data_IF_675247240532
#
_entry.id   IF_675247240532
#
_cell.length_a   1.000
_cell.length_b   1.000
_cell.length_c   1.000
_cell.angle_alpha   90.00
_cell.angle_beta   90.00
_cell.angle_gamma   90.00
#
_symmetry.space_group_name_H-M   'P 1'
#
loop_
_entity.id
_entity.type
_entity.pdbx_description
1 polymer ?
#
# COMPACT_ATOMS: atom_id res chain seq x y z
N UNK A 1 -0.51 14.09 -68.52
CA UNK A 1 0.16 12.99 -67.85
C UNK A 1 -0.60 13.73 -66.09
N UNK A 2 -1.73 13.89 -65.74
CA UNK A 2 -1.71 14.12 -64.46
C UNK A 2 -3.17 13.44 -63.80
N UNK A 3 -3.65 12.67 -65.05
CA UNK A 3 -5.41 12.19 -64.83
C UNK A 3 -5.50 10.89 -64.37
N UNK A 4 -4.21 9.97 -64.71
CA UNK A 4 -4.25 8.92 -64.82
C UNK A 4 -3.35 8.10 -63.48
N UNK A 5 -2.89 8.94 -62.35
CA UNK A 5 -2.25 8.93 -61.31
C UNK A 5 -3.67 8.62 -59.83
N UNK A 6 -4.81 9.42 -60.60
CA UNK A 6 -6.14 9.47 -59.54
C UNK A 6 -6.85 8.05 -59.45
N UNK A 7 -6.89 7.30 -60.42
CA UNK A 7 -7.52 6.28 -60.54
C UNK A 7 -6.84 4.80 -60.11
N UNK A 8 -5.75 5.03 -60.07
CA UNK A 8 -5.26 3.85 -58.89
C UNK A 8 -4.76 3.62 -57.90
N UNK A 9 -5.42 4.81 -57.25
CA UNK A 9 -5.76 5.00 -55.53
C UNK A 9 -6.63 4.50 -54.62
N UNK A 10 -7.86 4.35 -55.58
CA UNK A 10 -9.27 4.11 -55.18
C UNK A 10 -9.53 2.09 -55.25
N UNK A 11 -8.58 1.42 -55.76
CA UNK A 11 -8.76 0.12 -55.41
C UNK A 11 -7.62 0.01 -53.96
N UNK A 12 -7.42 0.70 -52.96
CA UNK A 12 -7.03 0.59 -51.53
C UNK A 12 -8.05 -0.57 -51.34
N UNK A 13 -8.07 -1.65 -51.33
CA UNK A 13 -8.69 -2.75 -50.72
C UNK A 13 -9.44 -2.32 -49.49
N UNK A 14 -11.11 -2.26 -49.74
CA UNK A 14 -12.04 -2.87 -49.15
C UNK A 14 -11.99 -4.57 -49.09
N UNK A 15 -10.94 -4.78 -48.41
CA UNK A 15 -10.77 -5.94 -47.64
C UNK A 15 -11.54 -5.14 -46.45
N UNK A 16 -12.73 -5.67 -46.31
CA UNK A 16 -13.46 -5.29 -45.32
C UNK A 16 -12.68 -6.64 -43.90
N UNK A 17 -11.63 -6.10 -43.31
CA UNK A 17 -11.32 -7.10 -42.30
C UNK A 17 -12.48 -7.28 -41.26
N UNK A 18 -13.43 -8.65 -41.45
CA UNK A 18 -13.84 -8.86 -40.85
C UNK A 18 -13.65 -9.50 -39.62
N UNK A 19 -13.64 -8.64 -38.66
CA UNK A 19 -12.86 -7.77 -37.05
C UNK A 19 -14.33 -9.23 -36.50
N UNK A 20 -13.92 -10.35 -35.85
CA UNK A 20 -14.52 -10.91 -34.98
C UNK A 20 -14.76 -9.67 -33.46
N UNK A 21 -15.71 -9.17 -33.20
CA UNK A 21 -16.62 -8.90 -32.19
C UNK A 21 -16.76 -9.48 -30.84
N UNK A 22 -16.11 -9.56 -29.51
CA UNK A 22 -16.39 -10.41 -28.15
C UNK A 22 -17.48 -9.36 -27.90
N UNK A 23 -18.62 -10.30 -27.19
CA UNK A 23 -19.82 -9.78 -26.95
C UNK A 23 -20.08 -10.20 -25.71
N UNK A 24 -21.09 -9.83 -24.92
CA UNK A 24 -21.02 -10.06 -23.52
C UNK A 24 -22.45 -11.61 -23.60
N UNK A 25 -22.14 -12.40 -22.78
CA UNK A 25 -23.31 -14.09 -22.44
C UNK A 25 -24.21 -13.09 -21.38
N UNK A 26 -24.73 -12.37 -21.15
CA UNK A 26 -25.59 -11.63 -20.46
C UNK A 26 -26.38 -10.63 -21.29
N UNK A 27 -27.99 -10.41 -21.06
CA UNK A 27 -28.59 -9.55 -21.91
C UNK A 27 -28.30 -7.82 -21.80
N UNK A 28 -27.56 -7.87 -20.08
CA UNK A 28 -26.66 -6.66 -19.39
C UNK A 28 -25.54 -5.97 -19.90
N UNK A 29 -25.08 -6.74 -20.68
CA UNK A 29 -23.67 -6.89 -21.28
C UNK A 29 -22.63 -6.52 -19.85
N UNK A 30 -22.86 -7.01 -18.71
CA UNK A 30 -21.79 -7.28 -17.93
C UNK A 30 -21.09 -8.39 -17.67
N UNK A 31 -21.50 -10.12 -18.46
CA UNK A 31 -20.55 -10.83 -18.58
C UNK A 31 -19.68 -11.36 -19.45
N UNK A 32 -18.79 -10.85 -19.68
CA UNK A 32 -17.82 -10.94 -21.48
C UNK A 32 -17.07 -12.48 -20.82
N UNK A 33 -16.37 -12.96 -19.87
CA UNK A 33 -15.90 -14.09 -19.34
C UNK A 33 -16.94 -14.75 -18.73
N UNK A 34 -17.30 -16.58 -19.06
CA UNK A 34 -17.73 -17.62 -18.14
C UNK A 34 -16.26 -18.23 -17.73
N UNK A 35 -16.19 -17.82 -16.32
CA UNK A 35 -14.81 -19.04 -15.41
C UNK A 35 -15.79 -19.82 -15.47
N UNK A 36 -14.52 -21.41 -15.01
CA UNK A 36 -14.60 -22.38 -14.31
C UNK A 36 -16.23 -22.58 -13.52
N UNK A 37 -16.06 -21.52 -12.23
CA UNK A 37 -17.33 -21.55 -11.56
C UNK A 37 -18.61 -20.77 -12.14
N UNK A 38 -18.43 -20.26 -12.56
CA UNK A 38 -19.74 -19.84 -13.07
C UNK A 38 -20.15 -20.78 -14.19
N UNK A 39 -19.49 -21.24 -15.38
CA UNK A 39 -19.61 -22.41 -15.98
C UNK A 39 -19.79 -23.96 -15.45
N UNK A 40 -19.59 -24.24 -14.40
CA UNK A 40 -19.91 -25.24 -14.09
C UNK A 40 -21.36 -25.41 -13.43
N UNK A 41 -22.07 -24.00 -13.51
CA UNK A 41 -23.83 -23.71 -13.52
C UNK A 41 -24.56 -23.76 -14.45
N UNK A 42 -23.85 -23.70 -15.98
CA UNK A 42 -24.72 -23.52 -16.88
C UNK A 42 -24.54 -25.04 -17.63
N UNK A 43 -25.49 -25.12 -18.64
CA UNK A 43 -25.71 -26.83 -18.60
C UNK A 43 -24.33 -26.82 -19.68
N UNK A 44 -24.59 -25.67 -20.84
CA UNK A 44 -23.64 -25.67 -21.66
C UNK A 44 -22.72 -26.39 -21.85
N UNK A 45 -21.58 -25.88 -20.50
CA UNK A 45 -20.48 -25.67 -20.04
C UNK A 45 -20.20 -26.96 -19.29
N UNK A 46 -21.07 -27.78 -18.72
CA UNK A 46 -20.96 -29.05 -18.49
C UNK A 46 -19.52 -30.10 -18.65
N UNK A 47 -19.83 -29.98 -19.83
CA UNK A 47 -19.57 -30.79 -21.00
C UNK A 47 -17.80 -30.72 -21.22
N UNK A 48 -17.58 -29.44 -20.48
CA UNK A 48 -16.10 -29.41 -20.89
C UNK A 48 -14.94 -29.59 -19.43
N UNK A 49 -15.08 -30.68 -19.18
CA UNK A 49 -13.98 -31.04 -18.13
C UNK A 49 -12.87 -30.29 -17.99
N UNK A 50 -11.97 -29.16 -16.78
CA UNK A 50 -11.37 -28.36 -16.64
C UNK A 50 -11.28 -27.24 -17.39
N UNK A 51 -12.96 -26.98 -17.74
CA UNK A 51 -12.80 -25.30 -17.87
C UNK A 51 -12.20 -24.41 -17.21
N UNK A 52 -11.40 -23.62 -17.91
CA UNK A 52 -10.69 -22.48 -17.68
C UNK A 52 -11.10 -20.94 -17.60
N UNK A 53 -11.68 -20.98 -19.00
CA UNK A 53 -12.48 -19.79 -19.77
C UNK A 53 -13.51 -20.22 -20.58
N UNK A 54 -14.61 -19.05 -20.91
CA UNK A 54 -15.15 -19.43 -22.24
C UNK A 54 -15.55 -17.57 -22.88
N UNK A 55 -15.25 -17.61 -23.99
CA UNK A 55 -15.31 -16.02 -24.49
C UNK A 55 -16.32 -16.14 -25.42
N UNK A 56 -17.45 -15.62 -25.69
CA UNK A 56 -18.28 -15.18 -27.09
C UNK A 56 -18.00 -14.58 -27.85
N UNK A 57 -17.86 -14.47 -29.18
CA UNK A 57 -17.35 -13.51 -30.07
C UNK A 57 -18.33 -13.81 -31.00
N UNK A 58 -18.80 -12.55 -31.94
CA UNK A 58 -20.03 -12.27 -32.87
C UNK A 58 -19.21 -12.06 -33.96
N UNK A 59 -19.31 -13.02 -35.13
CA UNK A 59 -18.68 -13.14 -36.64
C UNK A 59 -19.66 -12.43 -37.25
N UNK A 60 -18.83 -11.83 -38.62
CA UNK A 60 -19.07 -10.86 -39.39
C UNK A 60 -20.57 -11.34 -40.38
N UNK A 61 -20.37 -12.78 -40.19
CA UNK A 61 -21.58 -13.23 -41.06
C UNK A 61 -22.73 -13.55 -40.27
N UNK A 62 -22.83 -12.72 -38.83
CA UNK A 62 -23.58 -12.70 -37.82
C UNK A 62 -23.63 -14.34 -37.15
N UNK A 63 -23.15 -15.12 -37.33
CA UNK A 63 -22.79 -16.34 -36.28
C UNK A 63 -22.11 -16.14 -34.95
N UNK A 64 -22.45 -16.77 -34.43
CA UNK A 64 -21.73 -16.71 -32.73
C UNK A 64 -20.47 -17.70 -32.68
N UNK A 65 -19.77 -17.73 -32.08
CA UNK A 65 -18.37 -18.24 -31.59
C UNK A 65 -18.28 -18.27 -30.16
N UNK A 66 -18.24 -19.42 -29.33
CA UNK A 66 -17.99 -19.38 -27.96
C UNK A 66 -16.20 -20.24 -28.31
N UNK A 67 -15.34 -19.13 -27.56
CA UNK A 67 -13.89 -19.47 -27.79
C UNK A 67 -13.66 -20.71 -26.01
N UNK A 68 -13.31 -21.72 -26.01
CA UNK A 68 -13.38 -22.39 -24.46
C UNK A 68 -11.57 -22.75 -24.20
N UNK A 69 -11.54 -22.41 -23.17
CA UNK A 69 -10.17 -22.69 -22.75
C UNK A 69 -9.74 -24.06 -21.75
N UNK A 70 -9.63 -24.87 -21.75
CA UNK A 70 -9.60 -25.77 -21.08
C UNK A 70 -8.56 -26.93 -20.47
N UNK A 71 -8.15 -27.26 -19.18
CA UNK A 71 -6.92 -27.87 -19.20
C UNK A 71 -7.24 -29.60 -19.46
N UNK A 72 -6.45 -29.91 -20.55
CA UNK A 72 -6.36 -31.31 -20.96
C UNK A 72 -4.85 -31.85 -20.99
N UNK A 73 -4.84 -33.23 -20.06
CA UNK A 73 -3.56 -33.46 -20.17
C UNK A 73 -1.94 -32.49 -20.17
N UNK A 74 -2.65 -31.79 -18.98
CA UNK A 74 -1.53 -31.11 -17.97
C UNK A 74 -1.28 -29.91 -19.19
N UNK A 75 -2.01 -29.35 -20.00
CA UNK A 75 -1.78 -27.75 -20.54
C UNK A 75 -3.48 -27.44 -21.32
N UNK A 76 -3.29 -26.07 -21.37
CA UNK A 76 -4.31 -25.66 -22.02
C UNK A 76 -4.46 -25.88 -23.66
N UNK A 77 -6.03 -26.45 -23.88
CA UNK A 77 -6.61 -26.46 -24.88
C UNK A 77 -7.46 -25.65 -25.13
N UNK A 78 -7.72 -24.79 -26.21
CA UNK A 78 -8.52 -23.83 -27.13
C UNK A 78 -9.26 -24.66 -27.89
N UNK A 79 -10.24 -24.47 -27.94
CA UNK A 79 -11.20 -25.41 -28.72
C UNK A 79 -12.51 -24.15 -29.05
N UNK A 80 -12.46 -23.90 -30.61
CA UNK A 80 -13.55 -22.62 -31.46
C UNK A 80 -14.67 -23.66 -31.58
N UNK A 81 -16.01 -23.37 -30.92
CA UNK A 81 -17.34 -24.18 -30.95
C UNK A 81 -18.46 -22.81 -32.27
N UNK A 82 -18.97 -23.05 -33.08
CA UNK A 82 -19.90 -22.47 -33.38
C UNK A 82 -21.01 -22.42 -32.70
N UNK A 83 -21.99 -21.45 -32.38
CA UNK A 83 -23.19 -21.74 -31.29
C UNK A 83 -24.43 -21.61 -32.23
N UNK A 84 -25.52 -22.32 -32.46
CA UNK A 84 -26.86 -21.67 -32.65
C UNK A 84 -27.14 -20.36 -31.69
N UNK A 85 -27.91 -19.54 -32.54
CA UNK A 85 -28.54 -18.16 -31.34
C UNK A 85 -29.12 -18.64 -30.32
N UNK A 86 -30.03 -20.00 -30.58
CA UNK A 86 -31.28 -20.59 -29.44
C UNK A 86 -30.22 -21.20 -28.34
N UNK A 87 -29.25 -21.61 -28.39
CA UNK A 87 -27.74 -21.76 -27.33
C UNK A 87 -27.28 -20.51 -26.45
N UNK A 88 -27.26 -20.00 -27.25
CA UNK A 88 -26.90 -18.10 -26.62
C UNK A 88 -28.19 -17.71 -25.95
N UNK A 89 -29.21 -17.80 -25.96
CA UNK A 89 -30.90 -17.50 -25.35
C UNK A 89 -30.30 -18.70 -23.81
N UNK A 90 -30.64 -19.70 -23.72
CA UNK A 90 -30.17 -20.37 -23.60
C UNK A 90 -29.17 -20.28 -22.15
N UNK A 91 -27.95 -19.82 -22.46
CA UNK A 91 -26.92 -19.21 -21.77
C UNK A 91 -27.40 -17.89 -21.10
N UNK A 92 -27.57 -17.04 -21.47
CA UNK A 92 -28.32 -15.85 -21.26
C UNK A 92 -29.44 -15.94 -20.01
N UNK A 93 -30.20 -16.56 -20.61
CA UNK A 93 -31.43 -17.41 -19.05
C UNK A 93 -30.95 -18.03 -17.71
N UNK A 94 -29.97 -18.99 -18.31
CA UNK A 94 -29.57 -19.52 -17.12
C UNK A 94 -28.40 -18.63 -16.19
N UNK A 95 -27.63 -17.66 -16.99
CA UNK A 95 -27.28 -16.70 -16.42
C UNK A 95 -27.87 -15.89 -15.29
N UNK A 96 -28.85 -15.79 -15.85
CA UNK A 96 -30.15 -14.24 -15.10
C UNK A 96 -30.98 -15.31 -13.82
N UNK A 97 -31.12 -16.35 -14.16
CA UNK A 97 -31.22 -17.63 -13.79
C UNK A 97 -30.51 -17.50 -12.34
N UNK A 98 -29.32 -17.72 -12.71
CA UNK A 98 -27.77 -17.89 -11.49
C UNK A 98 -27.99 -16.29 -10.87
N UNK A 99 -28.36 -15.59 -11.50
CA UNK A 99 -28.16 -13.83 -10.58
C UNK A 99 -29.06 -13.90 -10.05
N UNK A 100 -30.39 -14.41 -10.19
CA UNK A 100 -31.39 -14.51 -9.68
C UNK A 100 -31.37 -15.43 -7.98
N UNK A 101 -30.85 -16.99 -8.30
CA UNK A 101 -30.97 -17.80 -7.41
C UNK A 101 -29.80 -17.52 -6.33
N UNK A 102 -28.17 -17.13 -6.58
CA UNK A 102 -27.21 -16.66 -5.96
C UNK A 102 -28.13 -15.80 -5.38
N UNK A 103 -28.31 -16.32 -3.82
CA UNK A 103 -28.29 -14.66 -2.95
C UNK A 103 -27.41 -13.62 -3.68
N UNK A 104 -27.86 -12.38 -3.64
CA UNK A 104 -26.93 -11.28 -4.00
C UNK A 104 -25.97 -11.48 -2.82
N UNK A 105 -24.68 -12.18 -3.22
CA UNK A 105 -23.37 -11.74 -2.18
C UNK A 105 -23.00 -10.11 -1.77
N UNK A 106 -24.34 -10.70 -0.41
CA UNK A 106 -24.13 -9.74 0.97
C UNK A 106 -23.59 -10.36 1.52
N UNK A 107 -22.27 -11.07 1.63
CA UNK A 107 -21.01 -11.07 1.64
C UNK A 107 -20.18 -10.09 1.67
N UNK A 108 -20.12 -9.18 3.39
CA UNK A 108 -19.09 -8.30 2.88
C UNK A 108 -18.35 -8.50 2.31
N UNK A 109 -17.41 -7.64 1.70
CA UNK A 109 -15.76 -8.06 1.66
C UNK A 109 -15.11 -7.53 2.60
N UNK A 110 -13.77 -8.62 2.90
CA UNK A 110 -13.37 -8.69 4.15
C UNK A 110 -12.19 -9.35 4.18
N UNK A 111 -11.70 -9.03 2.84
CA UNK A 111 -10.36 -8.56 2.47
C UNK A 111 -9.09 -8.55 3.55
N UNK A 112 -10.13 -7.42 3.89
CA UNK A 112 -8.95 -6.65 4.69
C UNK A 112 -9.85 -6.78 6.25
N UNK A 113 -10.23 -7.54 6.35
CA UNK A 113 -11.11 -7.84 8.47
C UNK A 113 -9.64 -7.91 8.74
N UNK A 114 -8.88 -8.77 8.48
CA UNK A 114 -7.61 -9.47 9.81
C UNK A 114 -6.59 -8.30 9.71
N UNK A 115 -6.29 -7.62 8.85
CA UNK A 115 -5.35 -6.98 8.58
C UNK A 115 -5.73 -5.33 9.80
N UNK A 116 -7.74 -5.19 8.92
CA UNK A 116 -7.66 -4.26 10.17
C UNK A 116 -8.12 -4.63 11.78
N UNK A 117 -8.45 -5.09 12.07
CA UNK A 117 -8.49 -5.86 13.65
C UNK A 117 -6.38 -6.06 14.16
N UNK A 118 -6.08 -6.46 13.36
CA UNK A 118 -4.70 -6.91 13.79
C UNK A 118 -4.08 -5.43 13.90
N UNK A 119 -4.35 -4.42 13.09
CA UNK A 119 -3.49 -3.16 13.12
C UNK A 119 -4.14 -2.23 13.73
N UNK A 120 -5.82 -2.20 14.16
CA UNK A 120 -6.18 -1.49 14.99
C UNK A 120 -5.36 -1.91 16.61
N UNK A 121 -5.57 -3.21 16.70
CA UNK A 121 -5.13 -3.45 18.24
C UNK A 121 -3.48 -3.18 18.62
N UNK A 122 -2.49 -3.68 17.58
CA UNK A 122 -1.28 -3.13 17.30
C UNK A 122 -1.06 -1.59 17.83
N UNK A 123 -1.56 -0.87 16.94
CA UNK A 123 -1.54 0.60 17.25
C UNK A 123 -2.08 1.15 18.41
N UNK A 124 -3.52 0.63 19.07
CA UNK A 124 -3.89 0.85 20.05
C UNK A 124 -2.73 0.77 20.99
N UNK A 125 -2.72 -0.57 21.10
CA UNK A 125 -1.05 -0.68 21.97
C UNK A 125 -0.07 -0.20 22.42
N UNK A 126 0.37 0.11 21.16
CA UNK A 126 1.96 0.77 20.47
C UNK A 126 1.69 2.29 20.77
N UNK A 127 0.38 2.91 20.44
CA UNK A 127 0.90 4.27 20.31
C UNK A 127 -0.24 4.85 21.50
N UNK A 128 -1.91 4.58 21.66
CA UNK A 128 -2.93 5.37 21.96
C UNK A 128 -2.97 4.95 23.61
N UNK A 129 -2.27 3.41 23.58
CA UNK A 129 -2.50 2.98 25.22
C UNK A 129 -1.40 3.75 26.65
N UNK A 130 -0.40 3.99 26.36
CA UNK A 130 0.70 4.64 26.64
C UNK A 130 0.02 6.27 26.78
N UNK A 131 -0.56 6.79 25.89
CA UNK A 131 -0.66 8.37 25.76
C UNK A 131 -2.13 8.22 26.42
N UNK A 132 -2.61 7.09 26.19
CA UNK A 132 -4.37 7.33 27.48
C UNK A 132 -3.65 7.23 29.24
N UNK A 133 -2.68 6.46 29.45
CA UNK A 133 -2.24 6.52 30.62
C UNK A 133 -1.78 8.09 31.04
N UNK A 134 -0.68 8.19 30.04
CA UNK A 134 -0.08 9.86 30.38
C UNK A 134 -1.15 10.63 30.26
N UNK A 135 -2.33 10.73 29.44
CA UNK A 135 -3.59 11.25 29.85
C UNK A 135 -4.08 11.41 30.96
N UNK A 136 -4.66 10.22 31.50
CA UNK A 136 -5.34 10.55 32.53
C UNK A 136 -4.51 10.22 33.75
N UNK A 137 -3.10 10.56 33.87
CA UNK A 137 -2.05 10.57 35.10
C UNK A 137 -2.51 9.87 36.28
N UNK A 138 -2.86 8.42 36.73
CA UNK A 138 -3.08 7.61 37.31
C UNK A 138 -1.90 8.09 38.78
N UNK A 139 -2.89 8.12 39.91
CA UNK A 139 -1.71 8.31 40.92
C UNK A 139 -1.13 7.05 41.17
N UNK A 140 -2.17 5.76 40.90
CA UNK A 140 -0.98 4.57 41.41
C UNK A 140 -0.69 3.67 40.10
N UNK A 141 0.15 2.47 40.08
CA UNK A 141 0.67 2.04 39.02
C UNK A 141 -0.35 0.86 38.96
N UNK A 142 -0.85 0.44 39.27
CA UNK A 142 -2.19 -0.71 38.92
C UNK A 142 -3.25 -0.17 38.19
N UNK A 143 -3.76 1.09 38.63
CA UNK A 143 -4.77 1.83 38.02
C UNK A 143 -3.96 2.49 36.46
N UNK A 144 -2.51 2.30 36.17
CA UNK A 144 -1.70 3.25 35.00
C UNK A 144 -1.60 1.73 34.17
N UNK A 145 -1.63 0.25 35.09
CA UNK A 145 -1.47 -0.54 33.99
C UNK A 145 -2.83 -1.11 33.73
N UNK A 146 -3.95 -1.20 34.48
CA UNK A 146 -5.74 -1.30 34.23
C UNK A 146 -5.98 -0.43 32.44
N UNK A 147 -5.50 0.75 32.82
CA UNK A 147 -5.97 2.05 31.87
C UNK A 147 -5.20 1.19 30.65
N UNK A 148 -4.20 1.37 30.49
CA UNK A 148 -3.08 0.65 29.50
C UNK A 148 -3.57 -0.59 29.16
N UNK A 149 -4.41 -1.78 29.24
CA UNK A 149 -4.64 -3.04 29.15
C UNK A 149 -5.72 -2.82 28.39
N UNK A 150 -7.13 -2.21 29.38
CA UNK A 150 -8.42 -1.55 29.13
C UNK A 150 -8.20 -0.67 27.47
N UNK A 151 -7.45 -0.04 27.19
CA UNK A 151 -7.18 0.70 25.90
C UNK A 151 -6.57 -0.29 24.71
N UNK A 152 -5.40 -0.73 25.06
CA UNK A 152 -4.78 -1.89 23.91
C UNK A 152 -6.25 -2.83 23.55
N UNK A 153 -6.84 -3.24 25.06
CA UNK A 153 -7.93 -4.19 24.10
C UNK A 153 -9.09 -3.74 23.45
N UNK A 154 -9.65 -2.29 23.71
CA UNK A 154 -10.37 -1.60 22.83
C UNK A 154 -10.18 -1.77 21.67
N UNK A 155 -8.81 -1.28 21.04
CA UNK A 155 -8.55 -1.32 20.04
C UNK A 155 -8.84 -2.73 18.93
N UNK A 156 -9.16 -3.66 19.72
CA UNK A 156 -9.38 -4.81 19.25
C UNK A 156 -10.93 -5.43 19.29
N UNK A 157 -11.67 -5.03 20.28
CA UNK A 157 -12.89 -5.82 20.87
C UNK A 157 -14.25 -4.54 20.46
N UNK A 158 -13.61 -3.13 20.58
CA UNK A 158 -14.51 -2.22 19.81
C UNK A 158 -14.63 -2.10 18.03
N UNK A 159 -13.44 -1.91 17.13
CA UNK A 159 -13.46 -2.67 15.95
C UNK A 159 -14.12 -3.95 15.79
N UNK A 160 -14.13 -4.56 16.39
CA UNK A 160 -14.93 -6.36 16.42
C UNK A 160 -16.13 -5.83 15.96
N UNK A 161 -16.57 -5.92 17.09
CA UNK A 161 -17.88 -5.26 17.64
C UNK A 161 -18.73 -4.35 16.02
N UNK A 162 -18.11 -3.11 16.37
CA UNK A 162 -18.91 -2.23 15.16
C UNK A 162 -18.91 -2.54 14.11
N UNK A 163 -17.77 -3.63 13.29
CA UNK A 163 -17.33 -3.72 11.98
C UNK A 163 -18.18 -5.29 11.52
N UNK A 164 -18.54 -6.03 12.17
CA UNK A 164 -19.34 -7.45 12.11
C UNK A 164 -20.01 -7.37 10.87
N UNK A 165 -20.22 -6.57 10.33
CA UNK A 165 -21.34 -6.31 9.40
C UNK A 165 -21.54 -4.96 8.66
N UNK A 166 -19.92 -5.08 7.81
CA UNK A 166 -19.63 -4.05 6.86
C UNK A 166 -18.61 -4.76 6.58
N UNK A 167 -18.43 -3.95 5.03
CA UNK A 167 -17.39 -3.90 4.08
C UNK A 167 -16.22 -3.14 4.86
N UNK A 168 -14.88 -4.43 4.66
CA UNK A 168 -13.90 -3.74 5.05
C UNK A 168 -13.11 -4.76 4.08
N UNK A 169 -12.76 -3.77 2.91
CA UNK A 169 -11.24 -4.18 2.12
C UNK A 169 -10.23 -3.73 2.65
N UNK A 170 -9.11 -4.43 1.74
CA UNK A 170 -7.46 -4.00 2.31
C UNK A 170 -7.39 -2.41 2.54
N UNK A 171 -8.35 -1.33 1.76
CA UNK A 171 -7.98 -0.07 1.73
C UNK A 171 -8.56 0.57 3.16
N UNK A 172 -9.81 0.07 3.23
CA UNK A 172 -10.07 0.39 4.70
C UNK A 172 -9.33 -0.60 5.97
N UNK A 173 -8.51 -1.03 5.92
CA UNK A 173 -7.55 -1.80 6.69
C UNK A 173 -6.15 -0.51 6.49
N UNK A 174 -5.96 -0.50 5.74
CA UNK A 174 -4.86 0.64 6.11
C UNK A 174 -5.05 2.07 6.08
N UNK A 175 -5.97 2.35 5.56
CA UNK A 175 -6.50 4.00 5.32
C UNK A 175 -7.15 3.94 7.07
N UNK A 176 -7.42 3.14 7.83
CA UNK A 176 -8.15 3.17 9.03
C UNK A 176 -6.67 3.74 10.01
N UNK A 177 -6.05 2.67 9.54
CA UNK A 177 -4.39 3.12 10.29
C UNK A 177 -3.96 4.03 10.35
N UNK A 178 -3.65 4.57 9.14
CA UNK A 178 -2.84 5.94 8.01
C UNK A 178 -3.96 7.15 8.56
N UNK A 179 -4.86 6.87 8.65
CA UNK A 179 -5.56 7.68 9.36
C UNK A 179 -5.79 8.12 10.58
N UNK A 180 -4.98 6.75 11.81
CA UNK A 180 -4.99 7.01 13.25
C UNK A 180 -3.61 8.02 13.29
N UNK A 181 -2.45 7.65 13.23
CA UNK A 181 -1.68 8.09 12.71
C UNK A 181 -1.50 9.83 12.29
N UNK A 182 -2.12 10.15 11.04
CA UNK A 182 -2.16 11.22 10.89
C UNK A 182 -3.24 12.29 11.67
N UNK A 183 -4.19 11.70 12.29
CA UNK A 183 -4.87 12.62 12.91
C UNK A 183 -4.50 12.54 14.42
N UNK A 184 -3.74 11.41 15.13
CA UNK A 184 -3.05 11.43 16.63
C UNK A 184 -1.28 13.06 16.34
N UNK A 185 -0.69 12.64 14.73
CA UNK A 185 0.09 13.56 14.31
C UNK A 185 -0.72 15.30 14.32
N UNK A 186 -1.32 15.57 13.87
CA UNK A 186 -1.93 16.79 13.58
C UNK A 186 -2.77 17.48 14.85
N UNK A 187 -3.21 16.54 16.08
CA UNK A 187 -3.90 17.06 16.97
C UNK A 187 -2.74 17.40 18.06
N UNK A 188 -1.57 16.38 17.91
CA UNK A 188 -0.59 16.91 18.64
C UNK A 188 0.12 17.30 18.20
N UNK A 189 0.45 18.05 17.12
CA UNK A 189 1.26 19.26 16.59
C UNK A 189 0.17 20.78 16.99
N UNK A 190 -1.15 20.61 16.80
CA UNK A 190 -1.93 21.52 17.17
C UNK A 190 -2.02 21.85 18.67
N UNK A 191 -1.78 20.66 19.64
CA UNK A 191 -1.64 21.16 20.97
C UNK A 191 -0.15 21.67 21.04
N UNK A 192 0.56 21.36 20.74
CA UNK A 192 2.15 22.07 20.72
C UNK A 192 1.87 23.21 20.15
N UNK A 193 1.50 24.12 19.06
CA UNK A 193 1.09 24.86 18.48
C UNK A 193 0.38 26.15 19.94
N UNK A 194 -0.70 25.27 20.44
CA UNK A 194 -1.54 25.58 20.98
C UNK A 194 -0.57 26.34 22.58
N UNK A 195 0.73 25.27 22.90
CA UNK A 195 1.67 25.75 23.92
C UNK A 195 1.23 24.08 25.34
N UNK A 196 0.48 23.37 25.02
CA UNK A 196 0.09 22.20 25.29
C UNK A 196 1.07 20.77 25.35
N UNK A 197 1.78 20.43 25.75
CA UNK A 197 2.58 19.51 25.81
C UNK A 197 1.99 18.18 25.45
N UNK A 198 2.45 17.45 24.60
CA UNK A 198 1.75 16.02 23.49
C UNK A 198 2.09 15.11 24.64
N UNK A 199 2.82 15.19 25.50
CA UNK A 199 3.35 14.20 26.88
C UNK A 199 2.69 14.65 27.98
N UNK A 200 1.71 15.52 28.27
CA UNK A 200 1.33 15.97 29.51
C UNK A 200 -0.42 15.47 29.09
N UNK A 201 -1.44 15.80 30.30
CA UNK A 201 -2.48 15.27 30.40
C UNK A 201 -3.30 15.38 29.38
N UNK A 202 -3.83 17.02 29.37
CA UNK A 202 -4.59 17.55 28.19
C UNK A 202 -4.30 17.37 26.85
N UNK A 203 -2.79 17.35 26.25
CA UNK A 203 -1.92 16.86 25.23
C UNK A 203 -2.13 15.54 24.94
N UNK A 204 -1.84 14.71 25.96
CA UNK A 204 -2.22 13.11 25.47
C UNK A 204 -3.43 13.11 24.81
N UNK A 205 -4.26 13.30 25.82
CA UNK A 205 -5.72 13.25 25.81
C UNK A 205 -6.42 13.51 23.77
N UNK A 206 -5.91 15.19 24.00
CA UNK A 206 -6.15 15.25 22.87
C UNK A 206 -5.70 14.87 21.75
N UNK A 207 -4.42 14.23 21.63
CA UNK A 207 -3.82 13.23 20.41
C UNK A 207 -4.73 12.11 20.43
N UNK A 208 -4.83 11.26 21.48
CA UNK A 208 -5.58 9.91 21.26
C UNK A 208 -7.07 10.03 20.41
N UNK A 209 -7.45 11.66 20.94
CA UNK A 209 -9.02 12.07 20.39
C UNK A 209 -8.68 12.16 19.12
N UNK A 210 -7.46 12.92 18.55
CA UNK A 210 -7.32 13.02 17.27
C UNK A 210 -6.61 11.97 16.44
N UNK A 211 -6.17 11.00 16.79
CA UNK A 211 -6.05 9.58 16.18
C UNK A 211 -6.93 8.49 16.07
N UNK A 212 -7.97 8.54 16.98
CA UNK A 212 -9.47 8.02 17.11
C UNK A 212 -10.44 8.83 15.98
N UNK A 213 -10.52 10.31 16.00
CA UNK A 213 -11.18 10.45 15.00
C UNK A 213 -10.29 10.55 13.44
N UNK A 214 -9.15 10.58 13.36
CA UNK A 214 -8.60 10.21 12.41
C UNK A 214 -8.67 9.01 11.29
N UNK A 215 -8.70 7.43 12.45
CA UNK A 215 -9.13 6.38 12.40
C UNK A 215 -10.46 6.54 11.62
N UNK A 216 -11.76 7.22 12.09
CA UNK A 216 -13.11 7.63 11.80
C UNK A 216 -12.92 7.71 9.96
N UNK A 217 -12.25 8.71 9.94
CA UNK A 217 -12.18 9.64 8.98
C UNK A 217 -11.55 8.89 7.68
N UNK A 218 -10.21 8.17 8.16
CA UNK A 218 -9.65 7.59 7.14
C UNK A 218 -10.17 6.19 6.72
N UNK A 219 -11.59 5.62 7.57
CA UNK A 219 -12.38 4.40 7.15
C UNK A 219 -13.47 4.83 6.10
N UNK A 220 -13.97 6.11 6.49
CA UNK A 220 -14.86 6.99 5.81
C UNK A 220 -14.55 7.45 4.40
N UNK A 221 -13.35 7.77 4.55
CA UNK A 221 -12.49 7.95 3.10
C UNK A 221 -12.33 7.14 1.92
N UNK A 222 -12.35 6.05 2.58
CA UNK A 222 -11.85 4.41 1.35
C UNK A 222 -13.10 4.72 0.65
N UNK A 223 -14.57 4.18 1.53
CA UNK A 223 -15.82 4.60 0.27
C UNK A 223 -15.56 5.57 -0.13
N UNK A 224 -15.62 6.79 0.66
CA UNK A 224 -16.40 7.89 0.04
C UNK A 224 -15.57 8.44 -1.30
N UNK A 225 -14.28 7.95 -1.59
CA UNK A 225 -13.03 8.18 -2.36
C UNK A 225 -12.85 6.98 -3.34
N UNK A 226 -13.72 5.93 -3.24
CA UNK A 226 -13.18 5.12 -4.21
C UNK A 226 -11.78 4.03 -3.73
N UNK A 227 -11.46 3.98 -2.61
CA UNK A 227 -9.77 4.13 -2.41
C UNK A 227 -9.65 2.97 -2.79
N UNK A 228 -8.34 2.60 -3.99
CA UNK A 228 -7.50 1.18 -3.90
C UNK A 228 -6.45 1.29 -2.28
N UNK A 229 -6.19 0.20 -2.28
CA UNK A 229 -4.96 0.28 -1.24
C UNK A 229 -3.82 1.00 -1.52
N UNK A 230 -3.32 0.55 -3.22
CA UNK A 230 -1.94 1.21 -3.40
C UNK A 230 -2.59 2.66 -3.72
N UNK A 231 -3.32 3.31 -4.34
CA UNK A 231 -3.62 4.71 -3.99
C UNK A 231 -4.16 5.24 -3.11
N UNK A 232 -4.68 5.01 -2.54
CA UNK A 232 -4.84 4.82 -0.79
C UNK A 232 -3.22 5.55 0.12
N UNK A 233 -2.15 4.07 0.36
CA UNK A 233 -1.64 4.48 0.46
C UNK A 233 -0.14 5.46 -0.07
N UNK A 234 -0.49 5.69 -1.56
CA UNK A 234 0.48 6.21 -1.88
C UNK A 234 0.09 7.91 -1.71
N UNK A 235 -1.43 8.14 -1.89
CA UNK A 235 -1.29 9.73 -1.16
C UNK A 235 -1.16 10.30 0.31
N UNK A 236 -1.19 9.09 0.91
CA UNK A 236 -0.67 9.59 2.25
C UNK A 236 0.68 9.50 2.57
N UNK A 237 1.86 8.51 1.75
CA UNK A 237 3.02 8.58 1.19
C UNK A 237 3.59 10.03 0.51
N UNK A 238 2.79 10.68 -0.08
CA UNK A 238 2.91 11.59 -0.66
C UNK A 238 2.82 12.62 0.19
N UNK A 239 1.44 13.29 1.01
CA UNK A 239 0.97 13.91 1.98
C UNK A 239 2.20 13.67 3.30
N UNK A 240 2.87 12.91 4.11
CA UNK A 240 4.28 12.50 4.74
C UNK A 240 5.55 13.48 4.42
N UNK A 241 5.85 12.94 3.04
CA UNK A 241 6.83 13.70 2.65
C UNK A 241 6.72 15.09 2.14
N UNK A 242 5.57 15.78 1.96
CA UNK A 242 5.38 17.19 1.56
C UNK A 242 5.57 17.58 3.06
N UNK A 243 4.37 17.31 3.99
CA UNK A 243 4.36 17.53 5.40
C UNK A 243 5.78 17.81 5.71
N UNK A 244 7.02 16.54 5.25
CA UNK A 244 8.54 16.91 6.05
C UNK A 244 9.39 17.66 5.45
N UNK A 245 9.14 17.36 4.08
CA UNK A 245 9.96 18.81 3.04
C UNK A 245 9.68 20.39 3.65
N UNK A 246 8.01 20.64 4.01
CA UNK A 246 8.06 21.64 4.48
C UNK A 246 8.79 22.36 5.63
N UNK A 247 8.72 21.46 6.21
CA UNK A 247 9.38 22.05 7.39
C UNK A 247 11.28 21.82 7.36
N UNK A 248 11.58 21.02 6.64
CA UNK A 248 12.39 21.50 5.76
C UNK A 248 13.15 22.65 5.25
N UNK A 249 12.16 23.00 4.34
CA UNK A 249 11.95 24.04 3.29
C UNK A 249 12.23 25.35 4.80
N UNK A 250 10.93 25.71 5.24
CA UNK A 250 11.17 26.53 6.38
C UNK A 250 12.87 26.76 6.78
N UNK A 251 13.05 25.55 7.44
CA UNK A 251 14.47 25.54 7.97
C UNK A 251 15.65 26.15 7.70
N UNK A 252 15.21 26.17 6.07
CA UNK A 252 16.33 26.70 5.31
C UNK A 252 16.53 28.41 5.30
N UNK A 253 15.01 29.21 5.51
CA UNK A 253 15.21 30.39 5.71
C UNK A 253 15.21 31.04 6.62
N UNK A 254 15.04 30.07 7.78
CA UNK A 254 15.10 30.28 9.47
C UNK A 254 16.63 30.56 9.74
N UNK A 255 16.69 32.06 10.83
CA UNK A 255 18.04 32.02 11.58
C UNK A 255 18.33 30.65 12.79
N UNK A 256 19.03 29.78 12.91
CA UNK A 256 18.59 28.95 14.18
C UNK A 256 18.93 29.99 15.13
N UNK A 257 19.72 30.64 14.75
CA UNK A 257 20.12 31.11 16.43
C UNK A 257 19.12 32.46 16.73
N UNK A 258 17.80 32.12 16.10
CA UNK A 258 16.84 33.32 16.43
C UNK A 258 15.32 32.45 17.52
N UNK A 259 15.54 33.28 18.81
CA UNK A 259 14.59 32.29 19.87
C UNK A 259 13.39 33.15 19.30
N UNK A 260 12.91 33.77 18.34
CA UNK A 260 11.76 33.91 17.93
C UNK A 260 11.23 33.13 16.93
N UNK A 261 11.81 31.87 16.25
CA UNK A 261 11.43 31.04 15.47
C UNK A 261 11.19 29.80 16.05
N UNK A 262 10.25 29.87 17.15
CA UNK A 262 9.36 29.05 17.85
C UNK A 262 8.95 27.40 17.20
N UNK A 263 9.23 26.44 17.11
CA UNK A 263 9.35 25.10 17.01
C UNK A 263 7.28 24.77 16.61
N UNK A 264 6.45 25.66 17.31
CA UNK A 264 5.26 25.86 16.46
C UNK A 264 4.77 26.21 15.29
N UNK A 265 6.16 27.35 14.60
CA UNK A 265 6.06 27.41 13.12
C UNK A 265 6.35 25.96 12.31
N UNK A 266 7.60 25.25 12.74
CA UNK A 266 7.42 23.73 11.98
C UNK A 266 6.69 23.03 12.39
N UNK A 267 5.92 23.20 13.40
CA UNK A 267 4.59 22.24 13.48
C UNK A 267 3.46 22.44 12.77
N UNK A 268 3.07 24.18 12.39
CA UNK A 268 2.13 24.74 11.40
C UNK A 268 2.49 23.99 10.15
N UNK A 269 3.55 24.49 9.84
CA UNK A 269 4.20 24.14 8.04
C UNK A 269 3.86 22.75 8.10
N UNK A 270 4.11 22.31 8.43
CA UNK A 270 4.44 20.51 8.52
C UNK A 270 2.72 19.74 8.26
N UNK A 271 2.02 20.51 9.28
CA UNK A 271 0.35 20.48 9.10
C UNK A 271 0.00 20.90 8.01
N UNK A 272 0.60 22.19 7.15
CA UNK A 272 -0.17 22.72 5.76
C UNK A 272 0.51 21.82 4.84
N UNK A 273 2.01 21.61 5.19
CA UNK A 273 2.60 20.85 3.84
C UNK A 273 2.06 18.91 3.83
N UNK A 274 1.40 18.48 4.81
CA UNK A 274 0.88 17.60 4.63
C UNK A 274 -0.83 17.57 4.03
N UNK A 275 -1.29 18.38 4.34
CA UNK A 275 -2.49 18.62 3.65
C UNK A 275 -2.41 19.23 2.39
N UNK A 276 -1.33 19.86 1.54
CA UNK A 276 -1.15 20.14 0.58
C UNK A 276 -0.81 19.03 0.32
N UNK A 277 0.09 18.02 0.28
CA UNK A 277 0.55 17.09 0.09
C UNK A 277 -0.63 15.68 -0.15
N UNK A 278 -1.12 15.52 0.38
CA UNK A 278 -2.33 14.86 0.63
C UNK A 278 -3.94 15.51 -0.70
N UNK A 279 -3.59 16.58 -1.12
CA UNK A 279 -4.04 17.17 -1.83
C UNK A 279 -3.62 16.88 -3.10
N UNK A 280 -2.45 17.09 -3.05
CA UNK A 280 -1.18 17.09 -4.60
C UNK A 280 -1.32 14.98 -4.79
N UNK A 281 -1.23 14.53 -3.91
CA UNK A 281 -1.09 12.91 -4.34
C UNK A 281 -2.83 12.54 -4.72
N UNK A 282 -3.95 13.44 -3.81
CA UNK A 282 -5.33 12.52 -4.62
C UNK A 282 -5.31 12.99 -6.50
N UNK A 283 -4.82 14.29 -6.74
CA UNK A 283 -4.80 15.05 -8.03
C UNK A 283 -4.02 14.09 -8.71
N UNK A 284 -2.24 14.23 -8.51
CA UNK A 284 -1.33 12.99 -8.93
C UNK A 284 -1.89 11.01 -9.31
N UNK A 285 -2.48 10.70 -8.07
CA UNK A 285 -2.74 9.56 -8.42
C UNK A 285 -4.35 8.74 -9.11
N UNK A 286 -5.17 10.35 -9.17
CA UNK A 286 -6.34 9.85 -10.20
C UNK A 286 -6.64 9.32 -11.09
N UNK A 287 -5.27 9.03 -12.15
CA UNK A 287 -5.21 8.36 -13.29
C UNK A 287 -3.99 7.30 -13.45
N UNK A 288 -3.82 7.33 -12.12
CA UNK A 288 -2.48 5.89 -11.98
C UNK A 288 -3.43 4.92 -11.97
N UNK A 289 -3.04 3.66 -12.90
CA UNK A 289 -3.30 2.34 -11.94
C UNK A 289 -2.25 1.61 -11.13
N UNK A 290 -2.73 2.14 -9.78
CA UNK A 290 -1.20 1.90 -8.68
C UNK A 290 -1.69 0.09 -8.17
N UNK A 291 -0.52 -0.18 -8.07
CA UNK A 291 -0.46 -2.18 -7.20
C UNK A 291 -0.32 -1.74 -6.06
N UNK A 292 -1.01 -3.01 -4.81
CA UNK A 292 -1.44 -2.72 -4.07
C UNK A 292 0.09 -2.56 -3.18
N UNK A 293 0.98 -3.10 -3.80
CA UNK A 293 2.92 -2.49 -3.06
C UNK A 293 3.64 -1.56 -4.15
N UNK A 294 2.88 -1.26 -4.36
CA UNK A 294 3.64 0.23 -5.39
C UNK A 294 4.06 1.30 -4.13
N UNK A 295 3.10 1.38 -3.33
CA UNK A 295 3.18 2.85 -2.15
C UNK A 295 4.78 2.34 -1.43
N UNK A 296 4.67 1.38 -1.44
CA UNK A 296 6.14 0.48 -0.25
C UNK A 296 7.44 1.03 -1.33
N UNK A 297 7.11 1.08 -2.51
CA UNK A 297 8.38 0.97 -3.57
C UNK A 297 8.41 2.52 -3.52
N UNK A 298 7.69 3.05 -3.78
CA UNK A 298 7.56 4.53 -3.56
C UNK A 298 8.14 5.65 -2.41
N UNK A 299 7.28 5.66 -1.50
CA UNK A 299 8.06 5.16 0.05
C UNK A 299 8.94 4.83 -0.09
N UNK A 300 9.88 4.03 -0.22
CA UNK A 300 11.50 3.47 0.17
C UNK A 300 12.21 4.10 -0.69
N UNK A 301 11.93 4.60 -2.12
CA UNK A 301 12.98 4.84 -2.65
C UNK A 301 12.88 6.87 -2.26
N UNK A 302 11.59 7.12 -2.35
CA UNK A 302 11.57 8.54 -1.58
C UNK A 302 12.52 9.01 0.10
N UNK A 303 12.51 7.70 0.92
CA UNK A 303 12.96 7.95 2.14
C UNK A 303 14.56 7.78 1.95
N UNK A 304 15.13 6.61 1.10
CA UNK A 304 16.42 6.31 0.53
C UNK A 304 16.85 7.90 -0.15
N UNK A 305 16.35 7.96 -1.15
CA UNK A 305 16.69 9.13 -1.64
C UNK A 305 16.92 10.50 -0.39
N UNK A 306 16.21 10.77 0.05
CA UNK A 306 16.29 11.81 1.32
C UNK A 306 17.46 11.63 2.00
N UNK A 307 17.98 10.32 2.43
CA UNK A 307 19.53 9.96 2.67
C UNK A 307 20.46 9.87 2.39
N UNK A 308 20.26 9.76 0.96
CA UNK A 308 21.84 9.45 0.53
C UNK A 308 22.37 10.39 0.07
N UNK A 309 22.18 11.87 -0.18
CA UNK A 309 22.42 12.74 -0.62
C UNK A 309 23.55 13.72 1.12
N UNK A 310 22.27 13.82 2.04
CA UNK A 310 23.14 14.07 2.94
C UNK A 310 24.04 12.91 3.86
N UNK A 311 24.06 11.97 3.68
CA UNK A 311 25.46 10.93 3.62
C UNK A 311 26.37 11.17 2.88
N UNK A 312 26.10 11.34 1.80
CA UNK A 312 27.69 11.83 0.77
C UNK A 312 27.81 12.68 1.37
N UNK A 313 26.85 14.41 1.49
CA UNK A 313 27.39 15.31 2.06
C UNK A 313 28.27 15.24 3.17
N UNK A 314 27.57 14.19 4.13
CA UNK A 314 28.83 14.41 5.09
C UNK A 314 30.02 13.74 5.35
N UNK A 315 30.18 13.11 4.00
CA UNK A 315 31.98 12.61 3.74
C UNK A 315 32.97 13.64 3.36
N UNK A 316 32.23 14.74 2.97
CA UNK A 316 32.94 16.29 2.76
C UNK A 316 32.93 17.22 3.66
N UNK A 317 32.66 17.10 4.89
CA UNK A 317 32.23 17.72 5.99
C UNK A 317 33.63 17.33 6.82
N UNK A 318 34.43 18.21 6.25
CA UNK A 318 35.68 18.15 7.60
C UNK A 318 35.32 19.15 8.27
N UNK A 319 35.26 18.76 9.80
CA UNK A 319 34.99 18.97 10.98
C UNK A 319 35.33 20.85 10.98
N UNK A 320 35.87 21.25 10.47
CA UNK A 320 35.84 22.50 10.31
C UNK A 320 34.53 23.35 10.09
N UNK A 321 33.49 22.51 9.56
CA UNK A 321 31.97 23.08 10.12
C UNK A 321 32.16 24.09 8.63
N UNK A 322 32.40 23.41 7.62
CA UNK A 322 32.47 23.96 6.07
C UNK A 322 31.01 23.91 5.47
N UNK A 323 30.01 23.07 5.91
CA UNK A 323 28.71 22.44 5.49
C UNK A 323 27.89 22.90 6.50
N UNK A 324 27.07 23.42 6.32
CA UNK A 324 26.11 24.19 6.88
C UNK A 324 24.70 22.95 7.48
N UNK A 325 24.27 22.78 8.42
CA UNK A 325 23.06 22.46 8.75
C UNK A 325 21.76 22.81 7.44
N UNK A 326 22.08 23.46 6.87
CA UNK A 326 21.41 23.81 5.61
C UNK A 326 21.49 23.38 4.27
N UNK A 327 22.24 23.00 4.22
CA UNK A 327 22.86 22.35 3.40
C UNK A 327 22.59 20.65 3.30
N UNK A 328 22.70 19.70 4.55
CA UNK A 328 22.50 19.01 4.84
C UNK A 328 20.51 18.88 4.47
N UNK A 329 19.99 19.54 4.81
CA UNK A 329 18.93 19.74 4.59
C UNK A 329 18.29 19.51 3.01
N UNK A 330 19.09 20.40 2.62
CA UNK A 330 18.51 20.93 1.27
C UNK A 330 18.99 19.91 0.37
N UNK A 331 19.94 19.38 0.59
CA UNK A 331 20.41 17.72 0.00
C UNK A 331 19.71 16.72 0.18
N UNK A 332 18.58 16.81 1.90
CA UNK A 332 17.85 15.89 2.25
C UNK A 332 16.43 16.10 1.43
N UNK A 333 15.71 16.88 0.95
CA UNK A 333 14.76 17.58 0.75
C UNK A 333 14.88 17.27 -1.25
N UNK A 334 16.13 17.78 -1.58
CA UNK A 334 16.19 16.95 -3.12
C UNK A 334 16.00 15.63 -3.16
N UNK A 335 16.98 15.11 -2.26
CA UNK A 335 17.21 13.32 -2.31
C UNK A 335 16.11 13.06 -2.01
N UNK A 336 15.18 13.16 -1.18
CA UNK A 336 14.13 12.91 -1.27
C UNK A 336 13.08 12.76 -2.68
N UNK A 337 13.03 14.19 -2.97
CA UNK A 337 12.22 14.41 -4.58
C UNK A 337 12.72 13.17 -5.20
N UNK A 338 14.15 13.50 -5.87
CA UNK A 338 14.45 12.41 -7.28
C UNK A 338 14.67 10.74 -6.60
N UNK A 339 14.37 10.66 -5.21
CA UNK A 339 14.07 9.32 -4.87
C UNK A 339 12.51 9.02 -5.38
N UNK A 340 11.70 10.00 -5.02
CA UNK A 340 9.98 9.59 -5.45
C UNK A 340 10.08 9.88 -6.55
N UNK A 341 10.54 10.50 -7.13
CA UNK A 341 10.35 10.59 -9.23
C UNK A 341 10.97 9.55 -9.17
N UNK A 342 12.37 8.49 -9.04
CA UNK A 342 12.66 7.33 -9.38
C UNK A 342 11.44 6.39 -8.93
N UNK A 343 11.29 6.17 -7.53
CA UNK A 343 9.91 5.27 -7.17
C UNK A 343 8.77 5.58 -8.11
N UNK A 344 8.43 6.32 -8.35
CA UNK A 344 7.01 6.35 -9.62
C UNK A 344 7.34 6.08 -10.84
N UNK A 345 8.57 6.71 -11.52
CA UNK A 345 9.22 5.74 -12.83
C UNK A 345 8.90 4.23 -12.49
N UNK A 346 9.13 3.17 -11.62
CA UNK A 346 9.35 2.20 -11.15
C UNK A 346 8.39 1.71 -11.39
N UNK A 347 7.20 2.13 -10.28
CA UNK A 347 6.15 1.66 -10.02
C UNK A 347 4.83 2.11 -11.47
N UNK A 348 5.27 2.96 -12.08
CA UNK A 348 4.51 2.99 -13.32
C UNK A 348 4.59 1.99 -14.25
N UNK A 349 5.91 2.06 -14.35
CA UNK A 349 6.63 0.56 -15.83
C UNK A 349 5.93 -0.95 -14.74
N UNK A 350 5.87 -1.05 -13.89
CA UNK A 350 5.93 -2.61 -12.96
C UNK A 350 4.77 -2.14 -12.06
N UNK A 351 3.69 -3.31 -11.91
CA UNK A 351 2.37 -3.11 -11.08
C UNK A 351 2.86 -4.50 -9.79
N UNK A 352 3.52 -3.82 -8.55
CA UNK A 352 3.87 -4.66 -7.71
C UNK A 352 3.08 -5.41 -6.40
N UNK A 353 2.70 -6.20 -6.59
CA UNK A 353 1.47 -6.73 -5.33
C UNK A 353 2.12 -6.66 -4.04
N UNK A 354 1.13 -6.40 -3.07
CA UNK A 354 1.52 -6.00 -2.01
C UNK A 354 2.40 -6.64 -1.24
N UNK A 355 2.68 -8.10 -1.45
CA UNK A 355 3.78 -9.18 -0.94
C UNK A 355 4.82 -8.54 -1.25
N UNK A 356 4.95 -8.53 -2.78
CA UNK A 356 6.17 -7.67 -3.59
C UNK A 356 6.79 -7.30 -3.03
N UNK A 357 6.22 -5.66 -2.85
CA UNK A 357 6.64 -4.65 -2.08
C UNK A 357 6.63 -4.40 -0.65
N UNK A 358 6.03 -5.35 0.30
CA UNK A 358 6.35 -5.81 1.50
C UNK A 358 8.01 -6.37 1.51
N UNK A 359 8.18 -7.67 0.43
CA UNK A 359 9.33 -8.67 1.02
C UNK A 359 10.36 -7.58 0.49
N UNK A 360 10.02 -7.04 -0.60
CA UNK A 360 11.27 -6.07 -0.89
C UNK A 360 11.79 -4.76 -0.20
N UNK A 361 10.94 -4.07 0.45
CA UNK A 361 11.16 -3.35 1.85
C UNK A 361 12.21 -4.28 3.01
N UNK A 362 11.25 -5.14 3.51
CA UNK A 362 11.71 -5.89 4.26
C UNK A 362 13.37 -6.64 3.78
N UNK A 363 13.78 -6.93 2.76
CA UNK A 363 15.02 -6.64 2.13
C UNK A 363 15.82 -5.75 2.39
N UNK A 364 15.51 -4.48 2.12
CA UNK A 364 15.78 -3.17 2.35
C UNK A 364 16.46 -3.33 3.80
N UNK A 365 15.35 -3.84 4.88
CA UNK A 365 15.69 -3.41 5.92
C UNK A 365 16.81 -4.59 6.74
N UNK A 366 16.71 -5.47 6.55
CA UNK A 366 17.58 -6.63 6.73
C UNK A 366 19.26 -6.19 5.57
N UNK A 367 19.10 -6.11 4.94
CA UNK A 367 20.48 -5.20 4.09
C UNK A 367 20.89 -3.96 4.74
N UNK A 368 20.20 -2.79 5.31
CA UNK A 368 20.60 -2.05 6.14
C UNK A 368 21.23 -2.83 7.53
N UNK A 369 20.58 -3.39 8.37
CA UNK A 369 20.80 -4.28 9.48
C UNK A 369 22.32 -5.19 8.82
N UNK A 370 22.32 -5.67 8.22
CA UNK A 370 23.77 -6.37 7.73
C UNK A 370 24.70 -5.24 7.79
N UNK A 371 24.40 -4.14 6.47
CA UNK A 371 25.38 -2.88 6.68
C UNK A 371 25.75 -2.60 7.90
N UNK A 372 25.04 -2.10 8.60
CA UNK A 372 25.10 -1.66 10.40
C UNK A 372 25.72 -2.54 10.82
N UNK A 373 26.18 -4.43 10.74
CA UNK A 373 26.25 -4.77 11.37
C UNK A 373 27.99 -5.40 10.92
N UNK A 374 27.97 -4.95 9.41
CA UNK A 374 29.84 -5.22 8.78
C UNK A 374 30.19 -3.87 9.22
N UNK A 375 29.46 -2.71 9.67
CA UNK A 375 30.38 -1.37 10.27
C UNK A 375 31.28 -1.85 11.56
N UNK A 376 30.52 -2.09 11.99
CA UNK A 376 30.46 -2.75 13.86
C UNK A 376 31.78 -3.41 13.89
N UNK A 377 31.68 -4.78 12.84
CA UNK A 377 32.24 -5.92 13.06
C UNK A 377 33.77 -5.16 12.80
N UNK A 378 33.48 -4.58 11.68
CA UNK A 378 35.29 -3.78 11.26
C UNK A 378 35.69 -2.77 12.11
N UNK A 379 34.94 -2.67 13.71
CA UNK A 379 35.32 -1.71 14.46
C UNK A 379 35.46 -0.57 14.14
N UNK A 380 34.95 0.22 12.77
CA UNK A 380 34.78 1.35 12.43
C UNK A 380 33.77 2.64 13.46
N UNK A 381 34.49 3.29 14.28
CA UNK A 381 34.14 4.31 14.70
C UNK A 381 33.63 5.43 14.57
N UNK A 382 33.50 6.03 12.90
CA UNK A 382 32.86 7.21 12.26
C UNK A 382 31.61 6.97 12.18
N UNK A 383 31.07 7.50 12.59
CA UNK A 383 29.55 7.64 12.04
C UNK A 383 29.29 7.79 11.24
N UNK A 384 29.69 8.51 9.94
CA UNK A 384 29.58 8.40 8.90
C UNK A 384 29.32 7.23 8.19
N UNK A 385 30.13 6.21 8.78
CA UNK A 385 30.66 4.66 7.71
C UNK A 385 29.43 3.92 8.36
N UNK A 386 28.57 4.22 9.61
CA UNK A 386 27.62 3.54 9.80
C UNK A 386 26.42 3.98 8.97
N UNK A 387 26.24 5.18 8.88
CA UNK A 387 24.80 5.79 8.00
C UNK A 387 25.11 5.52 6.65
N UNK A 388 26.45 5.09 6.02
CA UNK A 388 26.99 4.89 4.53
C UNK A 388 26.67 3.28 4.76
N UNK A 389 26.93 2.35 5.43
CA UNK A 389 27.25 1.33 5.76
C UNK A 389 25.48 0.88 5.48
N UNK A 390 24.75 1.57 6.35
CA UNK A 390 23.20 1.48 6.18
C UNK A 390 22.67 1.75 5.48
N UNK A 391 22.71 2.71 4.65
CA UNK A 391 22.22 2.84 3.33
C UNK A 391 22.69 2.04 2.08
N UNK A 392 23.90 1.61 2.07
CA UNK A 392 24.33 0.49 0.70
C UNK A 392 23.83 -1.07 1.18
N UNK A 393 23.44 -1.33 2.93
CA UNK A 393 22.70 -2.18 3.04
C UNK A 393 21.52 -2.22 2.74
N UNK A 394 20.79 -1.19 2.70
CA UNK A 394 19.25 -1.05 2.57
C UNK A 394 19.10 -1.13 0.75
N UNK A 395 19.95 -0.22 -0.08
CA UNK A 395 19.75 -0.24 -1.42
C UNK A 395 20.07 -1.78 -1.74
N UNK A 396 21.20 -2.42 -1.28
CA UNK A 396 21.53 -3.95 -1.93
C UNK A 396 20.78 -5.05 -1.62
N UNK A 397 20.32 -4.79 -0.04
CA UNK A 397 19.02 -5.82 0.36
C UNK A 397 17.70 -5.57 -0.36
N UNK A 398 17.18 -4.64 -0.84
CA UNK A 398 15.97 -4.55 -1.96
C UNK A 398 16.09 -4.81 -3.07
N UNK A 399 17.20 -4.15 -3.97
CA UNK A 399 17.58 -4.95 -4.95
C UNK A 399 17.56 -6.31 -5.14
N UNK A 400 18.51 -7.10 -3.84
CA UNK A 400 18.72 -8.50 -4.42
C UNK A 400 17.41 -8.86 -4.67
N UNK A 401 16.61 -9.07 -3.82
CA UNK A 401 15.17 -8.83 -2.85
C UNK A 401 14.06 -8.76 -4.61
N UNK A 402 14.24 -7.76 -5.34
CA UNK A 402 13.71 -7.51 -5.74
C UNK A 402 14.21 -8.75 -7.35
N UNK A 403 15.46 -8.72 -7.52
CA UNK A 403 16.18 -9.73 -8.51
C UNK A 403 15.54 -10.82 -7.93
N UNK A 404 15.34 -11.52 -6.99
CA UNK A 404 14.80 -12.67 -6.49
C UNK A 404 13.44 -13.43 -6.82
N UNK A 405 12.39 -12.38 -6.56
CA UNK A 405 11.17 -12.61 -6.35
C UNK A 405 10.26 -12.55 -7.94
N UNK A 406 11.07 -11.99 -8.77
CA UNK A 406 10.90 -11.94 -10.45
C UNK A 406 9.31 -11.08 -10.57
N UNK A 407 10.02 -10.03 -10.15
CA UNK A 407 8.77 -8.87 -9.83
C UNK A 407 7.95 -8.81 -11.22
N UNK A 408 6.86 -9.08 -11.03
CA UNK A 408 5.59 -8.68 -11.90
C UNK A 408 5.62 -9.85 -12.98
N UNK A 409 5.64 -11.20 -12.54
CA UNK A 409 5.29 -12.73 -12.96
C UNK A 409 4.65 -13.52 -12.19
N UNK A 410 4.48 -12.71 -10.88
CA UNK A 410 3.81 -13.60 -9.53
C UNK A 410 2.35 -13.41 -9.78
N UNK A 411 1.66 -14.13 -10.26
CA UNK A 411 0.09 -14.47 -10.05
C UNK A 411 0.19 -14.96 -8.69
N UNK A 412 0.88 -15.10 -7.68
CA UNK A 412 0.49 -15.86 -6.39
C UNK A 412 0.86 -14.91 -5.28
N UNK A 413 -0.10 -15.25 -4.48
CA UNK A 413 -0.02 -14.73 -3.30
C UNK A 413 0.50 -15.91 -2.05
N UNK A 414 1.95 -14.61 -1.88
CA UNK A 414 2.93 -15.28 -1.21
C UNK A 414 2.06 -14.49 0.30
N UNK A 415 2.39 -15.77 1.59
CA UNK A 415 2.00 -15.31 2.95
C UNK A 415 3.03 -14.62 3.85
N UNK A 416 3.41 -14.39 4.36
CA UNK A 416 4.34 -14.23 5.53
C UNK A 416 3.54 -14.40 6.79
N UNK A 417 3.50 -15.57 7.20
CA UNK A 417 3.06 -15.80 8.81
C UNK A 417 3.98 -15.46 9.67
N UNK A 418 3.76 -14.30 10.25
CA UNK A 418 4.18 -14.03 11.50
C UNK A 418 3.38 -14.62 13.09
N UNK A 419 4.20 -15.75 13.47
CA UNK A 419 3.26 -16.57 15.02
C UNK A 419 3.69 -15.44 15.93
N UNK A 420 2.59 -15.58 16.50
CA UNK A 420 2.28 -14.54 17.64
C UNK A 420 3.07 -14.77 18.79
N UNK A 421 4.20 -16.26 18.88
CA UNK A 421 4.67 -16.46 19.57
C UNK A 421 6.20 -15.80 19.37
N UNK A 422 6.59 -15.26 17.93
CA UNK A 422 7.35 -14.77 17.68
C UNK A 422 7.44 -13.55 18.28
N UNK A 423 6.44 -12.25 18.28
CA UNK A 423 5.99 -11.25 18.68
C UNK A 423 6.58 -10.99 20.20
N UNK A 424 5.85 -12.08 20.97
CA UNK A 424 5.84 -12.13 22.02
C UNK A 424 7.22 -12.59 22.61
N UNK A 425 7.75 -13.31 22.05
CA UNK A 425 9.32 -13.73 22.12
C UNK A 425 10.17 -12.61 22.49
N UNK A 426 9.77 -11.80 21.27
CA UNK A 426 11.40 -10.42 21.09
C UNK A 426 11.01 -9.40 22.17
N UNK A 427 9.53 -9.54 22.84
CA UNK A 427 9.16 -8.97 23.64
C UNK A 427 9.32 -9.17 25.17
N UNK A 428 9.89 -10.50 25.09
CA UNK A 428 9.81 -11.78 26.21
C UNK A 428 11.67 -11.70 26.49
N UNK A 429 12.76 -11.23 25.67
CA UNK A 429 13.72 -10.99 24.87
C UNK A 429 14.44 -10.28 25.63
N UNK A 430 14.09 -8.89 25.41
CA UNK A 430 14.31 -7.90 25.91
C UNK A 430 13.93 -7.30 27.27
N UNK A 431 13.40 -8.21 28.02
CA UNK A 431 13.26 -7.79 29.36
C UNK A 431 14.44 -9.19 30.62
N UNK A 432 14.17 -10.36 29.75
CA UNK A 432 15.03 -11.74 30.04
C UNK A 432 15.93 -12.36 30.08
N UNK A 433 16.68 -11.69 28.83
CA UNK A 433 17.45 -12.28 27.85
C UNK A 433 18.20 -13.91 27.56
N UNK A 434 16.51 -14.59 28.05
CA UNK A 434 16.66 -16.10 27.53
C UNK A 434 17.02 -16.09 26.45
N UNK A 435 17.76 -17.63 25.97
CA UNK A 435 17.73 -17.86 24.33
C UNK A 435 16.17 -18.11 24.02
N UNK A 436 15.94 -18.41 22.81
CA UNK A 436 14.81 -18.84 22.13
C UNK A 436 15.06 -20.11 21.17
N UNK A 437 14.29 -21.06 20.89
CA UNK A 437 14.45 -22.33 20.33
C UNK A 437 13.84 -22.86 19.09
N UNK A 438 12.33 -21.82 19.00
CA UNK A 438 11.55 -22.49 18.26
C UNK A 438 11.62 -21.36 16.47
N UNK A 439 11.20 -21.85 15.92
CA UNK A 439 11.08 -21.22 14.46
C UNK A 439 10.51 -19.67 14.54
N UNK A 440 11.07 -18.65 14.04
CA UNK A 440 10.62 -17.44 13.97
C UNK A 440 8.94 -16.81 12.99
N UNK A 441 9.78 -17.78 11.74
CA UNK A 441 8.99 -17.43 10.74
C UNK A 441 8.80 -18.37 9.58
N UNK A 442 7.71 -19.01 9.14
CA UNK A 442 7.31 -19.30 8.01
C UNK A 442 7.10 -18.68 6.89
N UNK A 443 7.71 -18.96 5.75
CA UNK A 443 7.41 -18.33 4.73
C UNK A 443 6.16 -19.66 3.71
N UNK A 444 5.79 -19.40 3.02
CA UNK A 444 4.52 -20.54 2.13
C UNK A 444 4.94 -18.93 1.31
N UNK A 445 5.69 -19.94 -0.02
CA UNK A 445 6.04 -19.70 -1.63
C UNK A 445 4.61 -20.12 -2.44
#
# INVERSE_FOLDING_TARGET
MELLVLLFVSQIDSNKFSYETQIPFDAEAQVYEIDSALGHKIEFFKDYKGLKKALLFLQPDSSHIIEIYSEKNGGIVKERVRIEPEIIDQIQQEIALIKIREPLKTGYDRSGYRDFLGSSFVFAYAVQAPLMVMALSPDDYHTGVAIYMLSSASGFVIPLILTRNCDISKAHAQIFLLGGIHGGYIAGALSGIAGVDVFEGPGALFTVTGSITGEYLGFQSADKFDLSLGRGNTIFAIGDFTGATSTGLLSLFDNWSNPSFNYKHYLATSIAGLGIGLYAGTKLTENLNLGDGDPSIFANCGIVGGAILPALLSWFDNKEGIISGKMYISAGISGLGLGSILGYRIIKEKDFTESEGNIIVLGGIAGALTGLGMVYLAKIKDSRAYYTGMLIGDIAGALATASFIKVGESNKHSQIHLHPESIFGLCLYSINRTPFRTQLITLRI
#
